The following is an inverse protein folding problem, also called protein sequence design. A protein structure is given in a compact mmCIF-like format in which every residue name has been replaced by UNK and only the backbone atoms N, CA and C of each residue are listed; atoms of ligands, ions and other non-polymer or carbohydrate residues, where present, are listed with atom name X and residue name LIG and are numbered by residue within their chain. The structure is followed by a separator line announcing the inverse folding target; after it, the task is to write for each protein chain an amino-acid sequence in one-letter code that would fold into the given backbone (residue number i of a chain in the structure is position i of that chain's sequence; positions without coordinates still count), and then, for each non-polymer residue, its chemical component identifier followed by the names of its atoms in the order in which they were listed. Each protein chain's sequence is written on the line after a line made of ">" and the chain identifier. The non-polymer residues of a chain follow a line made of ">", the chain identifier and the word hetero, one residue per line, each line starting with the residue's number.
data_IF_521164835282
#
_entry.id   IF_521164835282
#
_cell.length_a   1.000
_cell.length_b   1.000
_cell.length_c   1.000
_cell.angle_alpha   90.00
_cell.angle_beta   90.00
_cell.angle_gamma   90.00
#
_symmetry.space_group_name_H-M   'P 1'
#
loop_
_entity.id
_entity.type
_entity.pdbx_description
1 polymer ?
#
# COMPACT_ATOMS: atom_id res chain seq x y z
N UNK A 1 21.43 42.39 58.28
CA UNK A 1 20.84 41.09 58.11
C UNK A 1 19.68 41.22 57.32
N UNK A 2 19.50 41.28 56.18
CA UNK A 2 18.23 41.84 55.40
C UNK A 2 17.91 40.07 54.98
N UNK A 3 16.49 40.00 55.15
CA UNK A 3 15.75 39.10 55.13
C UNK A 3 15.08 39.42 53.46
N UNK A 4 15.41 38.28 52.62
CA UNK A 4 15.36 38.10 51.65
C UNK A 4 13.84 37.56 51.89
N UNK A 5 13.05 38.30 50.56
CA UNK A 5 11.49 38.24 50.27
C UNK A 5 11.31 36.89 49.87
N UNK A 6 10.47 35.83 50.30
CA UNK A 6 10.24 34.63 48.77
C UNK A 6 9.16 34.94 48.10
N UNK A 7 9.47 36.02 46.89
CA UNK A 7 8.96 36.02 45.60
C UNK A 7 7.63 35.36 45.57
N UNK A 8 6.21 35.40 45.47
CA UNK A 8 5.39 34.65 45.12
C UNK A 8 5.36 33.39 44.34
N UNK A 9 5.03 31.90 45.02
CA UNK A 9 4.87 31.16 44.41
C UNK A 9 3.50 31.35 43.49
N UNK A 10 3.78 30.84 42.41
CA UNK A 10 2.90 31.13 41.12
C UNK A 10 1.37 30.08 41.80
N UNK A 11 0.23 29.76 41.94
CA UNK A 11 -0.76 29.35 42.28
C UNK A 11 -0.88 28.39 41.11
N UNK A 12 -1.33 27.48 41.54
CA UNK A 12 -1.93 26.36 39.83
C UNK A 12 -3.08 26.16 40.59
N UNK A 13 -4.02 25.86 39.57
CA UNK A 13 -5.19 25.74 39.60
C UNK A 13 -6.03 25.33 38.35
N UNK A 14 -7.31 25.46 38.56
CA UNK A 14 -8.17 24.95 36.98
C UNK A 14 -7.85 26.21 36.16
N UNK A 15 -7.52 25.77 34.36
CA UNK A 15 -6.97 26.92 33.67
C UNK A 15 -5.31 27.63 34.06
N UNK A 16 -4.81 27.39 34.75
CA UNK A 16 -3.52 27.95 35.33
C UNK A 16 -2.08 26.57 35.61
N UNK A 17 -2.13 26.13 34.51
CA UNK A 17 -0.91 25.38 34.52
C UNK A 17 0.18 25.37 35.21
N UNK A 18 1.06 24.53 35.63
CA UNK A 18 2.11 24.83 36.42
C UNK A 18 3.27 25.15 35.08
N UNK A 19 4.19 26.60 35.97
CA UNK A 19 5.37 27.10 34.80
C UNK A 19 6.05 25.72 34.25
N UNK A 20 6.53 24.99 34.66
CA UNK A 20 7.40 23.62 34.20
C UNK A 20 7.07 22.99 33.49
N UNK A 21 6.00 22.89 33.23
CA UNK A 21 5.79 21.76 32.23
C UNK A 21 4.83 22.52 30.99
N UNK A 22 4.90 24.01 31.09
CA UNK A 22 4.40 24.70 29.15
C UNK A 22 5.45 24.60 28.71
N UNK A 23 4.94 24.84 27.70
CA UNK A 23 5.52 25.00 26.30
C UNK A 23 6.05 26.49 26.27
N UNK A 24 7.00 26.49 25.44
CA UNK A 24 7.77 27.69 25.15
C UNK A 24 7.03 28.30 23.95
N UNK A 25 6.71 29.16 24.15
CA UNK A 25 6.26 30.11 22.81
C UNK A 25 6.59 29.86 21.63
N UNK A 26 5.93 29.56 20.69
CA UNK A 26 7.00 29.00 19.67
C UNK A 26 7.38 27.80 19.89
N UNK A 27 7.65 27.06 20.65
CA UNK A 27 8.29 25.58 20.68
C UNK A 27 7.01 24.78 21.01
N UNK A 28 6.95 23.80 19.67
CA UNK A 28 5.74 22.39 20.22
C UNK A 28 6.02 21.44 20.55
N UNK A 29 5.59 20.96 21.55
CA UNK A 29 5.89 19.74 22.63
C UNK A 29 6.22 18.37 21.59
N UNK A 30 6.16 18.76 20.13
CA UNK A 30 6.23 17.62 19.13
C UNK A 30 6.75 18.50 18.03
N UNK A 31 8.15 18.81 18.12
CA UNK A 31 8.74 19.73 16.88
C UNK A 31 9.03 18.50 15.95
N UNK A 32 9.52 17.16 15.83
CA UNK A 32 8.66 16.61 14.64
C UNK A 32 7.36 16.49 13.95
N UNK A 33 6.22 16.79 14.63
CA UNK A 33 5.33 17.43 14.35
C UNK A 33 4.56 15.94 13.46
N UNK A 34 3.63 15.51 13.64
CA UNK A 34 2.85 14.58 13.00
C UNK A 34 3.40 14.00 11.89
N UNK A 35 4.01 12.46 12.31
CA UNK A 35 4.80 12.00 11.27
C UNK A 35 4.17 12.21 9.52
N UNK A 36 5.48 12.63 8.29
CA UNK A 36 4.79 12.35 7.40
C UNK A 36 4.76 10.89 6.78
N UNK A 37 3.62 10.98 6.11
CA UNK A 37 3.22 9.69 4.98
C UNK A 37 2.24 8.60 6.09
N UNK A 38 1.11 9.09 6.61
CA UNK A 38 0.25 8.24 6.99
C UNK A 38 0.14 7.13 5.54
N UNK A 39 -0.08 5.78 5.63
CA UNK A 39 -0.22 5.21 4.68
C UNK A 39 -1.15 4.97 4.66
N UNK A 40 -1.42 5.96 3.53
CA UNK A 40 -2.87 5.89 2.53
C UNK A 40 -3.18 4.51 1.97
N UNK A 41 -4.78 4.09 1.44
CA UNK A 41 -5.18 3.21 1.22
C UNK A 41 -4.37 2.56 -0.08
N UNK A 42 -3.96 3.02 -0.62
CA UNK A 42 -3.01 2.96 -1.90
C UNK A 42 -1.68 2.52 -2.08
N UNK A 43 -0.58 2.97 -0.92
CA UNK A 43 0.33 2.55 -0.53
C UNK A 43 0.08 1.12 0.23
N UNK A 44 -0.53 0.71 0.94
CA UNK A 44 -1.24 -0.31 1.68
C UNK A 44 -1.64 -1.23 0.60
N UNK A 45 -2.16 -1.07 -0.42
CA UNK A 45 -2.72 -2.51 -1.64
C UNK A 45 -1.34 -2.47 -2.56
N UNK A 46 -0.87 -1.56 -2.67
CA UNK A 46 0.74 -1.80 -3.53
C UNK A 46 1.64 -2.71 -2.64
N UNK A 47 1.64 -2.17 -1.34
CA UNK A 47 2.90 -3.50 -0.65
C UNK A 47 2.51 -5.11 -0.35
N UNK A 48 1.16 -5.03 -0.50
CA UNK A 48 0.29 -6.14 -0.26
C UNK A 48 0.34 -6.94 -1.67
N UNK A 49 0.23 -6.17 -2.71
CA UNK A 49 0.42 -7.18 -3.77
C UNK A 49 1.50 -7.33 -4.57
N UNK A 50 2.71 -6.32 -3.86
CA UNK A 50 3.94 -6.91 -4.32
C UNK A 50 4.30 -7.73 -3.33
N UNK A 51 3.82 -7.97 -2.16
CA UNK A 51 4.88 -9.32 -1.83
C UNK A 51 4.93 -10.29 -1.85
N UNK A 52 6.13 -11.20 -1.65
CA UNK A 52 6.39 -12.28 -2.33
C UNK A 52 5.95 -13.46 -1.18
N UNK A 53 5.30 -14.19 -2.36
CA UNK A 53 4.96 -15.65 -1.38
C UNK A 53 5.04 -16.87 -2.36
N UNK A 54 5.37 -17.93 -1.38
CA UNK A 54 5.99 -18.90 -2.08
C UNK A 54 5.15 -19.97 -2.44
N UNK A 55 4.73 -20.21 -3.75
CA UNK A 55 3.70 -21.33 -4.89
C UNK A 55 3.94 -22.30 -5.01
N UNK A 56 3.49 -23.63 -4.29
CA UNK A 56 4.12 -24.25 -5.97
C UNK A 56 3.04 -24.50 -6.76
N UNK A 57 4.01 -24.24 -8.06
CA UNK A 57 3.38 -24.58 -9.36
C UNK A 57 4.00 -25.83 -9.78
N UNK A 58 3.51 -26.40 -10.50
CA UNK A 58 3.75 -27.67 -11.34
C UNK A 58 4.91 -28.73 -10.77
N UNK A 59 4.78 -28.57 -9.38
CA UNK A 59 5.49 -29.58 -8.45
C UNK A 59 7.17 -28.70 -8.17
N UNK A 60 7.28 -27.51 -8.53
CA UNK A 60 8.64 -26.74 -8.45
C UNK A 60 7.65 -25.10 -7.51
N UNK A 61 8.44 -25.44 -6.01
CA UNK A 61 8.38 -23.95 -5.57
C UNK A 61 8.93 -22.71 -5.92
N UNK A 62 8.21 -22.02 -6.25
CA UNK A 62 8.04 -20.49 -6.70
C UNK A 62 8.22 -19.43 -5.72
N UNK A 63 8.91 -18.73 -5.54
CA UNK A 63 8.70 -16.88 -5.21
C UNK A 63 8.07 -16.03 -5.70
N UNK A 64 6.57 -16.27 -6.31
CA UNK A 64 5.98 -15.17 -6.79
C UNK A 64 5.35 -13.74 -5.74
N UNK A 65 5.18 -12.99 -6.51
CA UNK A 65 4.11 -11.88 -6.16
C UNK A 65 2.25 -12.38 -5.54
N UNK A 66 2.02 -11.45 -4.68
CA UNK A 66 0.32 -11.97 -4.39
C UNK A 66 -0.24 -11.35 -5.87
N UNK A 67 0.14 -10.61 -6.29
CA UNK A 67 -0.62 -10.12 -7.44
C UNK A 67 -0.31 -11.12 -9.12
N UNK A 68 0.80 -11.85 -9.20
CA UNK A 68 0.98 -12.70 -10.17
C UNK A 68 0.08 -13.97 -10.19
N UNK A 69 0.17 -14.46 -8.18
CA UNK A 69 -0.29 -15.43 -8.25
C UNK A 69 -2.06 -15.23 -7.90
N UNK A 70 -2.43 -13.99 -7.65
CA UNK A 70 -3.87 -13.70 -7.92
C UNK A 70 -4.28 -14.05 -9.55
N UNK A 71 -3.87 -13.52 -10.60
CA UNK A 71 -3.78 -13.71 -11.74
C UNK A 71 -3.81 -14.39 -12.25
N UNK A 72 -2.93 -15.63 -11.88
CA UNK A 72 -2.81 -17.19 -11.67
C UNK A 72 -4.09 -17.86 -11.81
N UNK A 73 -4.58 -17.24 -10.56
CA UNK A 73 -6.15 -18.24 -10.05
C UNK A 73 -6.99 -17.54 -10.90
N UNK A 74 -7.12 -16.07 -11.23
CA UNK A 74 -8.37 -15.69 -11.81
C UNK A 74 -8.58 -16.80 -13.71
N UNK A 75 -7.14 -16.45 -13.89
CA UNK A 75 -6.92 -17.12 -15.70
C UNK A 75 -7.51 -18.76 -15.38
N UNK A 76 -6.69 -19.45 -14.46
CA UNK A 76 -7.72 -20.83 -14.20
C UNK A 76 -9.02 -21.07 -14.05
N UNK A 77 -9.47 -20.13 -13.23
CA UNK A 77 -11.27 -20.17 -12.78
C UNK A 77 -11.44 -19.75 -13.75
N UNK A 78 -11.48 -18.67 -14.95
CA UNK A 78 -12.03 -18.46 -16.11
C UNK A 78 -11.98 -19.28 -17.59
N UNK A 79 -11.01 -20.35 -17.29
CA UNK A 79 -10.68 -21.49 -18.35
C UNK A 79 -11.67 -22.41 -17.49
N UNK A 80 -11.61 -22.75 -16.33
CA UNK A 80 -12.52 -23.55 -16.04
C UNK A 80 -14.37 -23.29 -16.05
N UNK A 81 -15.10 -22.26 -16.94
CA UNK A 81 -15.88 -21.87 -17.10
C UNK A 81 -16.50 -20.46 -16.01
N UNK A 82 -15.85 -19.99 -15.13
CA UNK A 82 -16.50 -18.73 -14.10
C UNK A 82 -16.35 -17.65 -15.11
N UNK A 83 -17.42 -17.52 -15.62
CA UNK A 83 -17.41 -16.54 -16.54
C UNK A 83 -17.54 -14.89 -16.22
N UNK A 84 -17.57 -14.98 -14.63
CA UNK A 84 -17.13 -13.45 -13.53
C UNK A 84 -15.61 -13.16 -13.93
N UNK A 85 -14.81 -14.40 -13.89
CA UNK A 85 -13.49 -14.50 -13.87
C UNK A 85 -13.15 -14.36 -14.89
N UNK A 86 -13.77 -14.43 -16.19
CA UNK A 86 -13.28 -14.05 -17.18
C UNK A 86 -13.77 -12.47 -17.81
N UNK A 87 -14.53 -12.13 -16.94
CA UNK A 87 -15.25 -11.02 -17.49
C UNK A 87 -14.02 -9.74 -16.61
N UNK A 88 -13.64 -9.93 -15.44
CA UNK A 88 -12.39 -9.56 -14.35
C UNK A 88 -11.34 -9.56 -15.27
N UNK A 89 -10.76 -10.74 -16.03
CA UNK A 89 -10.01 -10.61 -16.80
C UNK A 89 -9.69 -9.84 -18.36
N UNK A 90 -10.82 -9.61 -18.72
CA UNK A 90 -11.11 -9.30 -20.28
C UNK A 90 -11.23 -7.71 -19.69
N UNK A 91 -11.59 -6.82 -18.48
CA UNK A 91 -11.27 -5.83 -17.98
C UNK A 91 -10.20 -5.40 -18.24
N UNK A 92 -9.06 -6.01 -17.88
CA UNK A 92 -7.87 -6.07 -17.76
C UNK A 92 -7.37 -5.71 -18.87
N UNK A 93 -7.30 -6.12 -20.11
CA UNK A 93 -6.86 -6.30 -21.34
C UNK A 93 -6.12 -5.18 -21.89
N UNK A 94 -7.49 -3.89 -21.86
CA UNK A 94 -6.98 -2.62 -22.55
C UNK A 94 -5.59 -2.44 -21.72
N UNK A 95 -5.36 -2.32 -20.56
CA UNK A 95 -4.54 -1.67 -19.53
C UNK A 95 -3.36 -2.57 -19.84
N UNK A 96 -3.81 -3.53 -19.93
CA UNK A 96 -1.93 -4.59 -20.70
C UNK A 96 -1.43 -3.69 -22.37
N UNK A 97 -2.31 -3.47 -23.10
CA UNK A 97 -1.80 -2.63 -24.48
C UNK A 97 -1.32 -1.22 -23.78
N UNK A 98 -1.71 -0.39 -22.67
CA UNK A 98 -1.79 0.79 -22.72
C UNK A 98 0.34 0.33 -21.47
N UNK A 99 0.91 -0.42 -21.15
CA UNK A 99 1.70 -1.23 -20.40
C UNK A 99 2.78 -1.45 -22.13
N UNK A 100 2.13 -2.50 -22.64
CA UNK A 100 2.89 -2.83 -23.68
C UNK A 100 3.04 -1.75 -24.77
N UNK A 101 2.79 -0.95 -24.78
CA UNK A 101 2.96 0.37 -25.47
C UNK A 101 3.85 1.29 -25.08
N UNK A 102 4.40 0.44 -24.26
CA UNK A 102 6.04 1.44 -23.92
C UNK A 102 7.00 0.50 -23.96
N UNK A 103 6.97 -1.18 -24.19
CA UNK A 103 8.29 -1.49 -24.62
C UNK A 103 7.57 -3.33 -25.35
N UNK A 104 7.82 -2.84 -26.68
CA UNK A 104 8.53 -4.67 -27.57
C UNK A 104 8.63 -5.39 -27.19
N UNK A 105 8.03 -6.12 -26.76
CA UNK A 105 8.21 -7.93 -27.10
C UNK A 105 9.53 -8.06 -26.32
N UNK A 106 9.29 -8.61 -24.75
CA UNK A 106 10.51 -9.45 -24.46
C UNK A 106 10.22 -10.76 -25.16
N UNK A 107 10.64 -11.68 -26.10
CA UNK A 107 10.30 -12.67 -26.11
C UNK A 107 11.89 -13.34 -26.44
N UNK A 108 12.78 -13.38 -25.16
CA UNK A 108 13.43 -14.09 -25.19
C UNK A 108 13.95 -15.09 -24.23
N UNK A 109 14.83 -15.98 -23.97
CA UNK A 109 14.61 -17.27 -22.88
C UNK A 109 15.03 -16.75 -21.44
N UNK A 110 14.22 -17.17 -20.86
CA UNK A 110 13.98 -16.77 -19.22
C UNK A 110 15.32 -17.53 -18.45
N UNK A 111 16.28 -16.90 -18.36
CA UNK A 111 17.69 -16.96 -17.75
C UNK A 111 16.98 -16.02 -16.24
N UNK A 112 17.21 -16.58 -15.05
CA UNK A 112 16.89 -16.25 -13.96
C UNK A 112 17.99 -14.93 -13.32
N UNK A 113 16.91 -14.01 -13.23
CA UNK A 113 17.82 -12.93 -12.41
C UNK A 113 17.05 -12.55 -11.61
N UNK A 114 17.40 -12.06 -10.21
CA UNK A 114 16.40 -12.05 -8.77
C UNK A 114 16.50 -10.39 -8.80
N UNK A 115 15.35 -10.06 -8.27
CA UNK A 115 15.07 -8.83 -7.22
C UNK A 115 15.12 -7.57 -7.55
N UNK A 116 14.30 -6.91 -8.26
CA UNK A 116 14.01 -5.61 -7.87
C UNK A 116 12.67 -4.58 -8.88
N UNK A 117 11.62 -4.66 -8.48
CA UNK A 117 10.05 -4.63 -9.09
C UNK A 117 10.56 -3.78 -10.57
N UNK A 118 10.07 -4.07 -11.32
CA UNK A 118 10.24 -3.74 -12.59
C UNK A 118 9.59 -2.12 -12.70
N UNK A 119 10.03 -0.96 -13.11
CA UNK A 119 9.04 0.15 -13.83
C UNK A 119 7.78 0.24 -14.01
N UNK A 120 7.73 -1.29 -14.85
CA UNK A 120 5.99 -1.57 -15.45
C UNK A 120 5.52 -2.38 -14.34
N UNK A 121 5.72 -2.63 -12.95
CA UNK A 121 5.20 -3.10 -12.14
C UNK A 121 4.21 -2.44 -11.35
N UNK A 122 5.52 -1.37 -10.70
CA UNK A 122 4.82 0.47 -10.52
C UNK A 122 3.50 0.63 -10.86
N UNK A 123 3.64 0.52 -12.36
CA UNK A 123 2.88 1.40 -13.30
C UNK A 123 1.39 0.74 -12.75
N UNK A 124 1.57 -1.07 -13.43
CA UNK A 124 0.29 -1.72 -13.21
C UNK A 124 -0.43 -1.26 -12.01
N UNK A 125 0.57 -1.67 -10.82
CA UNK A 125 -0.30 -0.97 -9.28
C UNK A 125 -0.60 0.13 -9.12
N UNK A 126 -0.48 0.84 -9.74
CA UNK A 126 -1.20 2.65 -9.53
C UNK A 126 -2.53 2.62 -10.27
N UNK A 127 -2.31 1.75 -11.48
CA UNK A 127 -3.58 1.65 -11.96
C UNK A 127 -4.25 0.67 -11.47
N UNK A 128 -4.00 -0.88 -10.85
CA UNK A 128 -5.06 -0.93 -9.59
C UNK A 128 -5.64 -0.84 -9.16
N UNK A 129 -4.83 0.58 -8.22
CA UNK A 129 -5.39 1.15 -7.34
C UNK A 129 -6.26 2.48 -7.64
N UNK A 130 -6.46 2.63 -8.92
CA UNK A 130 -6.80 3.32 -9.70
C UNK A 130 -8.29 2.87 -9.96
N UNK A 131 -8.41 1.70 -10.51
CA UNK A 131 -9.68 0.65 -10.75
C UNK A 131 -10.50 0.60 -9.38
N UNK A 132 -9.41 0.50 -8.50
CA UNK A 132 -10.39 -0.51 -6.94
C UNK A 132 -10.73 1.67 -6.78
N UNK A 133 -10.36 2.43 -6.76
CA UNK A 133 -10.86 3.51 -6.36
C UNK A 133 -11.88 4.34 -7.11
N UNK A 134 -11.90 3.81 -8.39
CA UNK A 134 -13.22 3.83 -9.66
C UNK A 134 -14.11 2.96 -9.44
N UNK A 135 -14.20 2.60 -8.31
CA UNK A 135 -15.47 1.44 -8.46
C UNK A 135 -15.96 0.53 -9.52
N UNK A 136 -14.70 0.09 -10.26
CA UNK A 136 -15.05 -0.51 -11.32
C UNK A 136 -14.61 -2.32 -11.11
N UNK A 137 -14.30 -2.38 -10.36
CA UNK A 137 -13.63 -3.87 -9.21
C UNK A 137 -14.15 -3.97 -8.32
N UNK A 138 -15.46 -4.64 -8.37
CA UNK A 138 -15.98 -4.94 -6.64
C UNK A 138 -15.07 -6.51 -6.12
N UNK A 139 -14.70 -6.24 -5.39
CA UNK A 139 -14.24 -7.15 -4.70
C UNK A 139 -15.45 -8.08 -3.45
N UNK A 140 -16.18 -7.45 -3.12
CA UNK A 140 -17.42 -8.28 -2.25
C UNK A 140 -18.57 -8.95 -3.10
N UNK A 141 -17.97 -10.30 -3.41
CA UNK A 141 -18.77 -11.20 -4.48
C UNK A 141 -19.03 -12.49 -3.80
N UNK A 142 -18.33 -12.55 -2.70
CA UNK A 142 -18.36 -14.10 -2.08
C UNK A 142 -18.82 -14.24 -0.59
N UNK A 143 -19.91 -13.81 0.05
CA UNK A 143 -20.49 -14.16 0.97
C UNK A 143 -21.79 -14.71 0.65
N UNK A 144 -21.39 -16.33 0.67
CA UNK A 144 -22.67 -17.50 0.73
C UNK A 144 -21.73 -18.79 0.24
N UNK A 145 -21.71 -19.44 1.25
CA UNK A 145 -21.70 -21.14 1.45
C UNK A 145 -21.66 -21.62 3.22
#
# INVERSE_FOLDING_TARGET
>A
MSRKRSDGTYEVGYGKPPRTSRFKPGQSGNPRGRPRGAKNVDTILHDVLMQQVTVLESGKRRKITVFEAYLKRLSKQALEGDSKSGDKMIRLLPYLKKVAGSDEIASGPREEEEGAGREGDRDMLRFFAQMVREGTFDLDGDEEA
#
